data_IF_368727056417
#
_entry.id   IF_368727056417
#
_cell.length_a   1.000
_cell.length_b   1.000
_cell.length_c   1.000
_cell.angle_alpha   90.00
_cell.angle_beta   90.00
_cell.angle_gamma   90.00
#
_symmetry.space_group_name_H-M   'P 1'
#
loop_
_entity.id
_entity.type
_entity.pdbx_description
1 polymer ?
#
# COMPACT_ATOMS: atom_id res chain seq x y z
N UNK A 1 13.88 -26.68 -19.76
CA UNK A 1 14.28 -25.39 -18.66
C UNK A 1 13.84 -24.32 -18.50
N UNK A 2 12.86 -24.43 -17.52
CA UNK A 2 12.84 -22.78 -16.67
C UNK A 2 11.58 -21.83 -17.45
N UNK A 3 10.41 -21.84 -17.10
CA UNK A 3 9.97 -21.64 -15.85
C UNK A 3 9.85 -20.15 -15.98
N UNK A 4 8.48 -19.53 -17.05
CA UNK A 4 7.38 -19.15 -16.17
C UNK A 4 7.38 -17.86 -14.48
N UNK A 5 8.16 -17.07 -15.12
CA UNK A 5 7.55 -15.93 -13.61
C UNK A 5 6.26 -15.39 -13.45
N UNK A 6 5.23 -15.82 -12.77
CA UNK A 6 3.96 -15.58 -12.34
C UNK A 6 4.04 -14.44 -11.33
N UNK A 7 3.03 -13.89 -12.10
CA UNK A 7 2.46 -13.10 -11.04
C UNK A 7 1.85 -13.57 -9.64
N UNK A 8 2.60 -12.90 -8.58
CA UNK A 8 2.86 -13.51 -7.41
C UNK A 8 3.28 -12.33 -6.20
N UNK A 9 2.67 -11.35 -6.19
CA UNK A 9 2.51 -10.43 -5.25
C UNK A 9 1.66 -10.63 -3.74
N UNK A 10 0.61 -11.39 -3.97
CA UNK A 10 -0.35 -11.81 -2.95
C UNK A 10 0.78 -12.56 -2.22
N UNK A 11 1.26 -13.62 -2.64
CA UNK A 11 2.33 -14.79 -2.30
C UNK A 11 3.93 -14.15 -1.40
N UNK A 12 4.05 -13.40 -1.96
CA UNK A 12 5.33 -12.74 -1.29
C UNK A 12 5.01 -11.63 -0.14
N UNK A 13 3.43 -10.96 0.41
CA UNK A 13 2.98 -10.62 1.46
C UNK A 13 2.84 -11.85 2.45
N UNK A 14 2.34 -13.26 2.12
CA UNK A 14 2.32 -14.47 3.15
C UNK A 14 3.76 -14.45 3.83
N UNK A 15 4.85 -14.51 2.48
CA UNK A 15 5.55 -15.07 3.36
C UNK A 15 6.42 -14.12 4.19
N UNK A 16 6.39 -12.77 4.15
CA UNK A 16 6.61 -11.38 4.93
C UNK A 16 6.07 -12.01 5.90
N UNK A 17 4.79 -12.52 6.22
CA UNK A 17 4.08 -12.61 7.69
C UNK A 17 4.53 -14.01 8.72
N UNK A 18 5.33 -14.75 7.96
CA UNK A 18 5.65 -16.41 8.21
C UNK A 18 6.72 -16.27 8.96
N UNK A 19 7.78 -15.64 9.00
CA UNK A 19 9.31 -15.78 9.68
C UNK A 19 9.54 -14.37 10.71
N UNK A 20 8.81 -13.81 11.36
CA UNK A 20 9.06 -12.77 12.17
C UNK A 20 7.63 -12.89 13.22
N UNK A 21 7.69 -13.75 14.15
CA UNK A 21 7.17 -13.74 15.76
C UNK A 21 8.29 -12.62 16.12
N UNK A 22 7.80 -11.11 16.72
CA UNK A 22 8.35 -10.65 17.80
C UNK A 22 8.30 -8.90 17.65
N UNK A 23 6.88 -8.98 17.33
CA UNK A 23 6.40 -7.51 18.25
C UNK A 23 5.06 -7.50 18.94
N UNK A 24 5.34 -8.12 19.52
CA UNK A 24 4.46 -8.37 21.08
C UNK A 24 4.35 -7.10 21.25
N UNK A 25 2.90 -6.59 21.44
CA UNK A 25 2.54 -5.31 22.69
C UNK A 25 3.10 -5.58 24.27
N UNK A 26 3.93 -4.65 24.69
CA UNK A 26 4.16 -4.63 25.79
C UNK A 26 4.37 -2.58 26.56
N UNK A 27 2.99 -2.36 27.28
CA UNK A 27 2.62 -0.94 27.51
C UNK A 27 3.81 -1.94 29.35
N UNK A 28 4.40 -0.64 29.40
CA UNK A 28 5.32 -0.81 30.55
C UNK A 28 5.61 0.39 30.78
N UNK A 29 4.94 0.65 32.41
CA UNK A 29 4.79 2.29 32.75
C UNK A 29 6.65 2.48 33.37
N UNK A 30 7.20 3.53 33.58
CA UNK A 30 8.30 4.04 33.99
C UNK A 30 7.66 4.03 35.68
N UNK A 31 8.66 2.91 36.29
CA UNK A 31 9.09 3.11 37.92
C UNK A 31 10.48 2.50 38.09
N UNK A 32 11.18 3.72 38.43
CA UNK A 32 12.91 2.76 38.58
C UNK A 32 13.13 2.04 39.60
N UNK A 33 14.00 1.22 39.93
CA UNK A 33 14.73 0.20 40.75
C UNK A 33 16.52 0.29 39.98
N UNK A 34 17.22 0.70 40.71
CA UNK A 34 18.60 0.34 41.08
C UNK A 34 19.46 -0.20 40.45
N UNK A 35 20.71 0.32 40.82
CA UNK A 35 22.16 0.28 39.59
C UNK A 35 23.16 -0.68 40.12
N UNK A 36 22.70 -1.76 40.23
CA UNK A 36 24.07 -2.45 40.93
C UNK A 36 23.42 -3.82 40.93
N UNK A 37 23.15 -4.90 39.66
CA UNK A 37 23.21 -5.88 39.57
C UNK A 37 24.26 -6.42 37.72
N UNK A 38 24.73 -5.56 37.51
CA UNK A 38 26.07 -5.81 36.29
C UNK A 38 26.80 -5.93 36.90
N UNK A 39 27.18 -7.64 37.01
CA UNK A 39 28.42 -8.20 36.99
C UNK A 39 27.76 -9.84 36.90
N UNK A 40 27.30 -10.70 36.06
CA UNK A 40 27.88 -11.70 35.75
C UNK A 40 28.01 -12.58 34.48
N UNK A 41 27.85 -11.67 33.08
CA UNK A 41 27.89 -12.39 32.07
C UNK A 41 28.33 -11.40 31.22
N UNK A 42 29.67 -11.20 30.60
CA UNK A 42 30.59 -10.54 29.96
C UNK A 42 30.25 -9.95 28.62
N UNK A 43 28.82 -9.32 28.59
CA UNK A 43 28.31 -8.78 27.49
C UNK A 43 28.25 -7.38 27.35
N UNK A 44 29.41 -6.48 27.34
CA UNK A 44 29.22 -5.38 27.16
C UNK A 44 28.52 -4.89 25.68
N UNK A 45 27.42 -4.58 25.95
CA UNK A 45 26.37 -3.73 24.81
C UNK A 45 27.41 -2.34 24.45
N UNK A 46 27.93 -1.93 23.26
CA UNK A 46 28.15 -0.97 22.96
C UNK A 46 27.27 0.40 23.58
N UNK A 47 28.16 1.05 24.70
CA UNK A 47 27.35 2.24 25.51
C UNK A 47 27.82 3.48 24.34
N UNK A 48 26.85 3.24 22.82
CA UNK A 48 26.77 4.63 22.24
C UNK A 48 26.35 4.04 20.49
N UNK A 49 24.83 3.75 20.86
CA UNK A 49 23.93 3.78 19.76
C UNK A 49 23.15 5.26 20.11
N UNK A 50 23.95 6.09 19.92
CA UNK A 50 22.87 7.62 19.87
C UNK A 50 22.03 6.97 18.38
N UNK A 51 20.50 6.62 18.93
CA UNK A 51 19.81 6.76 18.21
C UNK A 51 19.32 8.46 17.99
N UNK A 52 20.15 8.48 17.29
CA UNK A 52 19.95 10.43 16.55
C UNK A 52 18.92 10.02 16.22
N UNK A 53 17.62 10.56 17.04
CA UNK A 53 16.41 11.11 16.27
C UNK A 53 16.01 12.10 15.27
N UNK A 54 15.24 11.87 14.08
CA UNK A 54 14.87 13.02 13.02
C UNK A 54 15.76 13.44 12.16
N UNK A 55 16.43 12.14 11.30
CA UNK A 55 17.32 12.92 10.25
C UNK A 55 16.07 12.51 8.69
N UNK A 56 14.42 13.81 9.07
CA UNK A 56 13.88 13.10 7.45
C UNK A 56 14.85 14.09 6.33
N UNK A 57 15.77 13.53 5.49
CA UNK A 57 16.08 13.76 4.35
C UNK A 57 14.89 15.10 3.56
N UNK A 58 15.01 15.88 3.09
CA UNK A 58 14.32 17.00 2.31
C UNK A 58 13.67 16.76 1.08
N UNK A 59 12.42 16.64 1.35
CA UNK A 59 11.66 16.06 -0.48
C UNK A 59 12.65 15.96 -1.76
N UNK A 60 13.11 17.45 -1.61
CA UNK A 60 13.86 18.26 -2.90
C UNK A 60 15.04 17.04 -2.90
N UNK A 61 15.75 16.69 -1.54
CA UNK A 61 17.06 15.72 -1.57
C UNK A 61 16.34 14.48 -1.87
N UNK A 62 15.41 14.04 -1.61
CA UNK A 62 14.88 12.42 -1.69
C UNK A 62 14.93 12.53 -3.35
N UNK A 63 13.91 13.26 -3.82
CA UNK A 63 13.66 13.60 -5.68
C UNK A 63 15.29 13.05 -6.25
N UNK A 64 16.18 14.05 -6.00
CA UNK A 64 17.56 13.76 -6.66
C UNK A 64 18.16 12.70 -6.53
N UNK A 65 18.20 12.11 -5.52
CA UNK A 65 18.16 10.65 -4.91
C UNK A 65 17.12 9.20 -5.78
N UNK A 66 16.27 9.38 -5.65
CA UNK A 66 15.30 8.87 -6.40
C UNK A 66 15.59 8.96 -8.51
N UNK A 67 15.67 10.00 -8.92
CA UNK A 67 16.10 10.42 -9.99
C UNK A 67 17.54 9.67 -10.64
N UNK A 68 18.99 9.72 -9.45
CA UNK A 68 19.53 8.79 -10.06
C UNK A 68 19.17 7.34 -10.30
N UNK A 69 18.49 6.74 -9.12
CA UNK A 69 17.86 5.65 -8.98
C UNK A 69 17.82 4.97 -10.27
N UNK A 70 16.30 6.29 -10.33
CA UNK A 70 15.75 5.72 -11.98
C UNK A 70 16.48 6.07 -13.31
N UNK A 71 17.64 6.62 -13.28
CA UNK A 71 18.43 6.42 -14.46
C UNK A 71 19.37 5.13 -14.44
N UNK A 72 20.19 4.52 -13.06
CA UNK A 72 20.23 3.80 -12.68
C UNK A 72 19.57 2.16 -13.18
N UNK A 73 18.36 2.46 -13.14
CA UNK A 73 17.25 1.29 -13.64
C UNK A 73 16.97 1.67 -14.95
N UNK A 74 17.73 2.66 -16.22
CA UNK A 74 17.41 2.48 -17.55
C UNK A 74 16.31 3.24 -18.04
N UNK A 75 15.50 4.02 -16.84
CA UNK A 75 14.42 4.97 -17.31
C UNK A 75 15.24 6.31 -18.05
N UNK A 76 14.54 6.79 -19.36
CA UNK A 76 15.26 8.16 -20.25
C UNK A 76 15.28 9.06 -19.62
N UNK A 77 16.27 9.86 -19.25
CA UNK A 77 16.18 11.59 -18.85
C UNK A 77 14.99 12.14 -19.48
N UNK A 78 14.66 12.04 -20.58
CA UNK A 78 13.37 12.96 -21.14
C UNK A 78 11.74 12.28 -20.09
N UNK A 79 12.02 11.21 -19.68
CA UNK A 79 10.97 10.72 -19.14
C UNK A 79 10.86 11.25 -17.49
N UNK A 80 12.12 11.28 -16.92
CA UNK A 80 11.83 11.91 -15.12
C UNK A 80 11.97 13.14 -15.50
N UNK A 81 12.62 13.98 -16.31
CA UNK A 81 12.31 15.08 -16.03
C UNK A 81 10.45 15.45 -16.60
N UNK A 82 9.48 14.54 -17.58
CA UNK A 82 8.54 14.99 -18.16
C UNK A 82 7.79 14.20 -16.15
N UNK A 83 7.94 13.36 -15.75
CA UNK A 83 7.14 13.30 -14.74
C UNK A 83 7.38 13.87 -13.70
N UNK A 84 8.94 14.35 -13.30
CA UNK A 84 9.32 15.43 -12.21
C UNK A 84 9.20 16.89 -12.41
N UNK A 85 8.55 17.21 -13.42
CA UNK A 85 8.52 18.55 -13.20
C UNK A 85 7.62 19.13 -12.44
N UNK A 86 6.51 18.88 -11.70
CA UNK A 86 5.88 19.75 -11.33
C UNK A 86 5.47 18.96 -9.83
N UNK A 87 5.91 18.36 -9.66
CA UNK A 87 6.22 16.86 -8.38
C UNK A 87 6.51 17.99 -6.73
N UNK A 88 5.76 17.72 -6.48
CA UNK A 88 5.33 18.37 -4.75
C UNK A 88 4.71 17.33 -3.92
N UNK A 89 5.22 17.29 -2.64
CA UNK A 89 4.09 16.69 -1.44
C UNK A 89 2.61 17.25 -0.99
N UNK A 90 2.07 16.36 -1.45
CA UNK A 90 0.27 16.66 -0.96
C UNK A 90 0.29 16.42 -0.05
N UNK A 91 -0.05 17.53 1.41
CA UNK A 91 -0.33 17.09 2.88
C UNK A 91 -1.35 16.20 2.89
N UNK A 92 -2.58 16.70 2.07
CA UNK A 92 -3.67 15.78 2.50
C UNK A 92 -3.49 14.34 1.84
N UNK A 93 -2.69 13.72 1.30
CA UNK A 93 -2.55 12.42 0.88
C UNK A 93 -1.71 11.95 1.96
N UNK A 94 -1.01 12.46 2.74
CA UNK A 94 0.30 12.39 3.97
C UNK A 94 -0.94 11.89 5.01
N UNK A 95 -2.16 13.04 4.96
CA UNK A 95 -2.91 12.27 6.40
C UNK A 95 -3.61 11.35 5.75
N UNK A 96 -4.12 10.89 5.04
CA UNK A 96 -4.79 10.17 4.45
C UNK A 96 -3.97 8.62 4.65
N UNK A 97 -2.94 8.44 3.86
CA UNK A 97 -2.33 7.80 4.39
C UNK A 97 -1.81 6.71 5.81
N UNK A 98 -1.98 8.10 6.78
CA UNK A 98 -1.51 8.05 8.35
C UNK A 98 -3.11 7.83 8.87
N UNK A 99 -4.30 8.31 7.74
CA UNK A 99 -5.57 7.56 8.80
C UNK A 99 -5.76 6.19 8.02
N UNK A 100 -5.62 5.36 8.49
CA UNK A 100 -5.99 3.92 8.58
C UNK A 100 -7.41 4.03 8.59
N UNK A 101 -8.65 4.23 8.27
CA UNK A 101 -10.19 4.23 8.63
C UNK A 101 -10.70 3.08 8.86
N UNK A 102 -10.64 1.90 8.29
CA UNK A 102 -10.93 0.76 8.22
C UNK A 102 -11.30 0.41 9.38
N UNK A 103 -10.57 0.28 10.95
CA UNK A 103 -10.88 0.29 12.22
C UNK A 103 -12.17 1.06 12.57
N UNK A 104 -12.29 2.27 12.07
CA UNK A 104 -13.36 3.45 12.26
C UNK A 104 -14.62 2.88 11.61
N UNK A 105 -15.29 1.55 10.94
CA UNK A 105 -16.99 1.46 10.37
C UNK A 105 -17.07 0.15 10.76
N UNK A 106 -18.12 0.41 11.24
CA UNK A 106 -18.75 -0.64 11.73
C UNK A 106 -18.97 -1.92 10.48
N UNK A 107 -19.06 -3.17 10.09
CA UNK A 107 -19.49 -3.95 8.98
C UNK A 107 -20.96 -3.56 9.06
N UNK A 108 -21.65 -3.61 9.67
CA UNK A 108 -22.91 -3.15 9.33
C UNK A 108 -23.36 -1.99 8.20
N UNK A 109 -22.39 -0.96 8.50
CA UNK A 109 -22.23 0.20 7.83
C UNK A 109 -21.97 -0.06 6.60
N UNK A 110 -20.62 -0.60 6.69
CA UNK A 110 -19.70 -0.57 5.56
C UNK A 110 -20.29 -1.62 4.35
N UNK A 111 -21.36 -2.68 4.86
CA UNK A 111 -22.07 -3.14 4.21
C UNK A 111 -23.37 -2.63 3.21
N UNK A 112 -23.70 -1.62 4.46
CA UNK A 112 -24.87 -0.64 3.72
C UNK A 112 -24.31 0.53 2.81
N UNK A 113 -23.36 1.14 2.85
CA UNK A 113 -22.36 1.41 1.95
C UNK A 113 -22.30 0.49 0.70
N UNK A 114 -21.68 0.07 0.78
CA UNK A 114 -20.94 -1.26 -0.53
C UNK A 114 -22.31 -1.50 -1.29
N UNK A 115 -23.74 -2.03 -0.76
CA UNK A 115 -24.53 -2.70 -1.06
C UNK A 115 -25.66 -2.00 -1.83
N UNK A 116 -25.53 -0.74 -2.20
CA UNK A 116 -26.71 0.19 -2.59
C UNK A 116 -27.17 0.05 -3.88
N UNK A 117 -28.85 0.02 -3.71
CA UNK A 117 -29.50 -0.47 -4.47
C UNK A 117 -29.15 0.30 -6.30
N UNK A 118 -28.71 1.46 -6.15
CA UNK A 118 -28.25 2.05 -7.25
C UNK A 118 -26.56 1.31 -7.87
N UNK A 119 -25.81 0.79 -6.92
CA UNK A 119 -24.60 0.01 -7.61
C UNK A 119 -24.59 -0.87 -8.18
N UNK A 120 -26.02 -1.75 -7.49
CA UNK A 120 -26.83 -3.34 -8.11
C UNK A 120 -27.37 -2.63 -9.41
N UNK A 121 -28.20 -1.71 -9.32
CA UNK A 121 -29.23 -1.46 -11.31
C UNK A 121 -27.52 -1.41 -11.71
N UNK A 122 -26.52 -0.35 -11.38
CA UNK A 122 -25.62 -0.09 -12.69
C UNK A 122 -24.93 -1.32 -12.64
N UNK A 123 -24.23 -2.26 -11.69
CA UNK A 123 -23.89 -3.20 -12.12
C UNK A 123 -24.98 -4.88 -13.00
N UNK A 124 -25.74 -4.32 -12.86
CA UNK A 124 -26.69 -5.33 -13.55
C UNK A 124 -26.95 -4.91 -15.42
N UNK A 125 -26.89 -3.35 -15.32
CA UNK A 125 -25.96 -2.94 -16.37
C UNK A 125 -25.09 -3.20 -17.34
N UNK A 126 -24.05 -2.86 -16.41
CA UNK A 126 -22.16 -3.35 -16.64
C UNK A 126 -22.16 -4.84 -17.54
N UNK A 127 -23.14 -5.50 -16.57
CA UNK A 127 -23.17 -7.16 -16.95
C UNK A 127 -23.75 -7.46 -18.13
N UNK A 128 -24.89 -6.86 -18.76
CA UNK A 128 -25.18 -6.92 -20.12
C UNK A 128 -24.31 -6.11 -21.19
N UNK A 129 -23.84 -4.64 -20.80
CA UNK A 129 -23.18 -3.87 -21.46
C UNK A 129 -22.15 -5.07 -21.92
N UNK A 130 -21.07 -5.40 -20.87
CA UNK A 130 -19.93 -6.20 -21.09
C UNK A 130 -19.98 -7.30 -21.51
N UNK A 131 -21.13 -7.91 -21.68
CA UNK A 131 -21.59 -9.37 -22.00
C UNK A 131 -20.15 -10.44 -22.57
N UNK A 132 -19.89 -9.86 -23.69
CA UNK A 132 -19.29 -10.22 -24.79
C UNK A 132 -17.70 -10.83 -24.09
N UNK A 133 -17.45 -9.60 -23.79
CA UNK A 133 -15.74 -9.64 -22.75
C UNK A 133 -16.16 -10.17 -21.47
N UNK A 134 -17.09 -10.15 -21.07
CA UNK A 134 -16.80 -11.12 -19.81
C UNK A 134 -16.93 -12.61 -19.80
N UNK A 135 -17.58 -12.88 -21.18
CA UNK A 135 -17.77 -13.84 -21.13
C UNK A 135 -16.22 -14.47 -21.63
N UNK A 136 -15.45 -14.03 -22.55
CA UNK A 136 -13.97 -14.22 -23.09
C UNK A 136 -13.33 -14.61 -21.90
N UNK A 137 -13.87 -13.43 -20.98
CA UNK A 137 -12.32 -13.61 -20.01
C UNK A 137 -12.70 -14.41 -18.63
N UNK A 138 -14.10 -15.11 -18.50
CA UNK A 138 -14.21 -15.95 -18.05
C UNK A 138 -13.88 -17.11 -18.69
N UNK A 139 -13.82 -17.48 -19.72
CA UNK A 139 -13.25 -18.61 -20.54
C UNK A 139 -11.82 -18.86 -20.46
N UNK A 140 -10.91 -17.78 -20.36
CA UNK A 140 -9.41 -17.63 -20.33
C UNK A 140 -9.01 -17.81 -19.23
N UNK A 141 -10.21 -17.69 -17.92
CA UNK A 141 -9.06 -16.77 -16.83
C UNK A 141 -10.20 -17.82 -15.94
N UNK A 142 -10.93 -18.55 -16.08
CA UNK A 142 -12.12 -18.68 -14.95
C UNK A 142 -13.03 -18.18 -14.19
N UNK A 143 -12.73 -16.93 -13.99
CA UNK A 143 -13.22 -15.92 -12.81
C UNK A 143 -14.72 -15.44 -14.02
N UNK A 144 -16.02 -15.72 -12.85
CA UNK A 144 -16.82 -15.66 -12.95
C UNK A 144 -17.29 -13.97 -13.40
N UNK A 145 -17.97 -13.31 -14.08
CA UNK A 145 -18.42 -12.38 -14.76
C UNK A 145 -18.97 -11.34 -13.88
N UNK A 146 -19.30 -12.06 -12.65
CA UNK A 146 -20.44 -11.25 -11.60
C UNK A 146 -19.10 -10.78 -10.69
N UNK A 147 -18.11 -11.26 -10.05
CA UNK A 147 -17.16 -11.49 -9.15
C UNK A 147 -16.51 -9.89 -9.65
N UNK A 148 -15.76 -10.29 -11.45
CA UNK A 148 -15.29 -8.88 -11.90
C UNK A 148 -15.93 -7.72 -11.77
N UNK A 149 -17.07 -8.04 -11.65
CA UNK A 149 -18.41 -6.19 -12.14
C UNK A 149 -18.35 -5.74 -10.29
N UNK A 150 -18.66 -6.55 -9.41
CA UNK A 150 -18.61 -6.56 -8.43
C UNK A 150 -17.41 -5.71 -7.63
N UNK A 151 -15.81 -6.23 -7.97
CA UNK A 151 -15.00 -5.38 -7.45
C UNK A 151 -14.54 -4.65 -8.42
N UNK A 152 -15.18 -4.37 -9.96
CA UNK A 152 -14.83 -3.06 -10.54
C UNK A 152 -15.97 -1.65 -10.13
N UNK A 153 -16.92 -2.27 -9.47
CA UNK A 153 -17.77 -1.14 -8.81
C UNK A 153 -17.19 -0.70 -7.58
N UNK A 154 -16.70 -1.25 -6.58
CA UNK A 154 -16.20 -1.70 -5.49
C UNK A 154 -14.69 -0.32 -5.51
N UNK A 155 -13.96 -0.78 -6.75
CA UNK A 155 -13.14 -0.17 -6.35
C UNK A 155 -13.14 1.16 -7.10
N UNK A 156 -14.15 1.84 -8.36
CA UNK A 156 -14.21 3.14 -9.02
C UNK A 156 -15.49 2.91 -9.52
N UNK A 157 -16.41 2.58 -8.86
CA UNK A 157 -17.56 2.84 -9.13
C UNK A 157 -17.97 2.55 -10.55
N UNK A 158 -17.13 1.67 -10.97
CA UNK A 158 -17.32 1.43 -12.73
C UNK A 158 -16.55 2.54 -13.23
N UNK A 159 -15.26 3.00 -12.56
CA UNK A 159 -14.43 4.12 -13.81
C UNK A 159 -15.07 5.53 -13.28
N UNK A 160 -16.14 5.85 -12.58
CA UNK A 160 -16.72 7.00 -12.09
C UNK A 160 -16.01 7.84 -11.13
N UNK A 161 -15.25 6.96 -10.40
CA UNK A 161 -14.34 7.57 -9.29
C UNK A 161 -13.17 6.83 -10.07
N UNK A 162 -11.84 7.80 -10.23
CA UNK A 162 -10.64 7.16 -10.36
C UNK A 162 -9.47 8.15 -9.46
N UNK A 163 -10.25 9.09 -8.38
CA UNK A 163 -9.37 9.62 -7.33
C UNK A 163 -9.14 11.11 -8.40
N UNK A 164 -8.40 11.92 -7.80
CA UNK A 164 -7.95 13.21 -7.86
C UNK A 164 -6.37 13.80 -8.23
N UNK A 165 -5.69 12.92 -7.65
CA UNK A 165 -4.62 13.14 -7.53
C UNK A 165 -3.05 12.85 -8.57
N UNK A 166 -2.41 13.84 -9.35
CA UNK A 166 -1.58 13.22 -10.08
C UNK A 166 -0.69 11.71 -9.26
N UNK A 167 -0.48 10.91 -10.14
CA UNK A 167 0.09 9.91 -9.33
C UNK A 167 1.01 9.78 -9.26
N UNK A 168 2.31 10.59 -9.71
CA UNK A 168 4.23 10.93 -9.16
C UNK A 168 3.81 11.62 -8.06
N UNK A 169 2.87 12.35 -7.80
CA UNK A 169 2.88 13.08 -6.42
C UNK A 169 1.85 12.31 -5.12
N UNK A 170 1.42 11.26 -5.74
CA UNK A 170 0.87 10.24 -4.35
C UNK A 170 2.00 8.71 -4.10
N UNK A 171 2.88 8.23 -4.87
CA UNK A 171 3.98 7.81 -4.24
C UNK A 171 5.07 8.09 -3.68
#
# INVERSE_FOLDING_TARGET
MKQILNNNILLWILFILILNPLVANSSIKNNGINKNLENKFGCQLPQNIGVTTNNKIPFKQWITSFKSDALANGISDETIIAAFKNVYPIQKVIDLDRRQQEYSVTFSKYLTNSISAKRIKRGKSMLKKYRTLLKNIKEKYGVQPQILVSLWAMESNFGRNMGNFFTINTL
#
